data_IF_631478395740
#
_entry.id   IF_631478395740
#
_cell.length_a   1.000
_cell.length_b   1.000
_cell.length_c   1.000
_cell.angle_alpha   90.00
_cell.angle_beta   90.00
_cell.angle_gamma   90.00
#
_symmetry.space_group_name_H-M   'P 1'
#
loop_
_entity.id
_entity.type
_entity.pdbx_description
1 polymer ?
#
# COMPACT_ATOMS: atom_id res chain seq x y z
N UNK A 1 -3.30 54.94 15.31
CA UNK A 1 -4.11 53.96 14.61
C UNK A 1 -3.35 53.53 13.25
N UNK A 2 -2.94 54.55 12.43
CA UNK A 2 -2.12 54.15 11.03
C UNK A 2 -0.97 53.22 11.39
N UNK A 3 -0.35 53.06 12.55
CA UNK A 3 0.76 51.92 12.48
C UNK A 3 0.13 50.88 13.11
N UNK A 4 -0.78 50.67 14.22
CA UNK A 4 -1.96 49.63 14.16
C UNK A 4 -2.19 48.74 13.05
N UNK A 5 -3.19 49.33 12.47
CA UNK A 5 -3.51 49.02 10.91
C UNK A 5 -2.63 48.35 9.95
N UNK A 6 -1.02 48.86 9.92
CA UNK A 6 -0.24 48.45 9.11
C UNK A 6 0.50 47.07 9.58
N UNK A 7 0.44 46.72 10.98
CA UNK A 7 0.72 45.34 12.12
C UNK A 7 0.17 44.60 11.74
N UNK A 8 -1.28 44.82 11.40
CA UNK A 8 -2.26 44.03 11.49
C UNK A 8 -2.72 43.29 9.87
N UNK A 9 -2.13 44.51 9.19
CA UNK A 9 -2.13 43.70 7.89
C UNK A 9 -1.13 42.67 7.01
N UNK A 10 0.09 43.19 8.12
CA UNK A 10 1.30 42.33 7.43
C UNK A 10 1.35 40.93 8.21
N UNK A 11 0.28 40.78 9.75
CA UNK A 11 0.25 39.90 9.85
C UNK A 11 -0.79 38.78 9.06
N UNK A 12 -1.54 39.48 8.75
CA UNK A 12 -2.54 38.44 7.52
C UNK A 12 -2.03 38.14 6.32
N UNK A 13 -0.61 38.87 5.98
CA UNK A 13 0.06 38.14 4.85
C UNK A 13 0.85 37.03 4.99
N UNK A 14 1.36 36.81 6.08
CA UNK A 14 2.03 35.41 6.58
C UNK A 14 0.92 34.17 6.79
N UNK A 15 0.06 34.62 7.03
CA UNK A 15 -1.19 33.78 7.56
C UNK A 15 -1.48 32.93 6.03
N UNK A 16 -1.80 33.43 5.35
CA UNK A 16 -1.96 32.93 3.60
C UNK A 16 -0.86 32.65 3.28
N UNK A 17 0.10 32.61 3.96
CA UNK A 17 1.33 31.27 3.14
C UNK A 17 2.03 29.96 3.83
N UNK A 18 1.01 30.16 4.97
CA UNK A 18 0.97 28.68 6.13
C UNK A 18 -0.38 27.54 5.13
N UNK A 19 -0.90 28.32 4.07
CA UNK A 19 -2.16 27.25 3.54
C UNK A 19 -1.41 26.67 2.03
N UNK A 20 -0.22 26.13 2.22
CA UNK A 20 0.01 25.04 0.65
C UNK A 20 -0.45 23.73 1.65
N UNK A 21 -1.95 22.97 1.35
CA UNK A 21 -1.53 22.30 1.20
C UNK A 21 -0.90 21.79 0.08
N UNK A 22 0.00 20.71 0.39
CA UNK A 22 0.60 20.18 -0.79
C UNK A 22 0.09 19.65 -1.87
N UNK A 23 0.48 20.22 -2.62
CA UNK A 23 -0.27 19.89 -4.25
C UNK A 23 0.08 17.87 -4.32
N UNK A 24 -1.14 17.21 -3.75
CA UNK A 24 -1.16 15.56 -4.17
C UNK A 24 -0.91 16.10 -6.08
N UNK A 25 -0.20 15.10 -6.51
CA UNK A 25 0.25 15.09 -7.70
C UNK A 25 0.72 13.71 -8.24
N UNK A 26 0.15 12.89 -9.64
CA UNK A 26 0.35 11.72 -9.85
C UNK A 26 1.78 11.88 -10.30
N UNK A 27 2.74 11.62 -9.75
CA UNK A 27 4.17 11.54 -10.51
C UNK A 27 4.54 10.23 -11.03
N UNK A 28 3.97 9.37 -11.19
CA UNK A 28 4.08 8.16 -11.81
C UNK A 28 2.81 6.97 -11.97
N UNK A 29 2.42 6.32 -13.25
CA UNK A 29 1.67 5.68 -13.48
C UNK A 29 2.05 4.46 -13.84
N UNK A 30 2.00 3.12 -12.90
CA UNK A 30 2.77 1.42 -13.75
C UNK A 30 1.54 1.10 -14.51
N UNK A 31 1.79 0.67 -15.65
CA UNK A 31 0.47 -0.32 -15.98
C UNK A 31 1.33 -1.80 -15.64
N UNK A 32 1.07 -2.56 -14.75
CA UNK A 32 1.28 -3.41 -14.27
C UNK A 32 0.90 -4.97 -14.48
N UNK A 33 0.17 -4.88 -15.56
CA UNK A 33 -0.64 -6.03 -15.97
C UNK A 33 -1.56 -7.19 -15.08
N UNK A 34 -1.15 -8.21 -15.62
CA UNK A 34 -2.30 -9.74 -14.32
C UNK A 34 -3.46 -9.26 -15.02
N UNK A 35 -4.22 -10.48 -15.24
CA UNK A 35 -5.33 -10.50 -14.98
C UNK A 35 -6.44 -10.54 -13.51
N UNK A 36 -7.38 -10.38 -13.96
CA UNK A 36 -8.61 -10.02 -12.77
C UNK A 36 -8.86 -8.66 -12.25
N UNK A 37 -9.73 -8.36 -11.19
CA UNK A 37 -9.62 -6.90 -10.58
C UNK A 37 -8.57 -6.82 -9.26
N UNK A 38 -8.03 -6.02 -8.67
CA UNK A 38 -7.66 -5.70 -8.09
C UNK A 38 -8.19 -5.11 -6.77
N UNK A 39 -7.14 -5.20 -5.37
CA UNK A 39 -8.07 -4.98 -4.65
C UNK A 39 -7.10 -3.92 -3.47
N UNK A 40 -6.62 -3.99 -2.18
CA UNK A 40 -6.08 -3.39 -1.08
C UNK A 40 -4.26 -3.18 -1.93
N UNK A 41 -4.04 -2.15 -1.93
CA UNK A 41 -2.28 -2.12 -2.48
C UNK A 41 -1.81 -1.91 -0.88
N UNK A 42 -0.74 -2.45 -0.30
CA UNK A 42 0.26 -2.61 1.07
C UNK A 42 1.57 -2.53 0.64
N UNK A 43 1.73 -0.58 0.65
CA UNK A 43 3.77 -0.72 0.96
C UNK A 43 4.75 -1.24 1.70
N UNK A 44 5.40 -1.92 1.62
CA UNK A 44 6.76 -2.22 2.38
C UNK A 44 7.68 -1.34 2.06
N UNK A 45 8.28 -0.30 2.64
CA UNK A 45 8.77 0.84 1.64
C UNK A 45 10.37 0.54 2.28
N UNK A 46 10.31 -0.05 3.22
CA UNK A 46 11.46 -0.64 4.26
C UNK A 46 12.26 -1.51 2.53
N UNK A 47 11.69 -2.42 2.15
CA UNK A 47 12.09 -3.23 0.98
C UNK A 47 11.90 -2.65 -0.66
N UNK A 48 11.19 -1.27 -0.39
CA UNK A 48 10.74 -1.12 -1.74
C UNK A 48 9.73 -2.08 -2.61
N UNK A 49 9.32 -2.19 -1.96
CA UNK A 49 7.95 -3.05 -2.31
C UNK A 49 6.57 -2.31 -2.07
N UNK A 50 5.79 -3.25 -3.13
CA UNK A 50 4.21 -3.30 -3.25
C UNK A 50 3.14 -4.53 -3.47
N UNK A 51 2.68 -4.42 -2.29
CA UNK A 51 2.03 -5.71 -2.17
C UNK A 51 0.03 -5.47 -2.86
N UNK A 52 -0.08 -6.11 -3.63
CA UNK A 52 -1.45 -5.68 -4.65
C UNK A 52 -2.24 -7.10 -4.37
N UNK A 53 -3.12 -7.02 -3.55
CA UNK A 53 -3.89 -7.78 -4.05
C UNK A 53 -5.25 -8.29 -5.33
N UNK A 54 -5.35 -9.17 -5.40
CA UNK A 54 -5.81 -9.40 -6.98
C UNK A 54 -6.41 -10.83 -6.22
N UNK A 55 -7.65 -11.20 -7.05
CA UNK A 55 -8.77 -12.15 -6.85
C UNK A 55 -7.92 -13.64 -6.48
N UNK A 56 -7.22 -14.12 -6.62
CA UNK A 56 -6.68 -14.90 -6.80
C UNK A 56 -5.22 -15.31 -6.33
N UNK A 57 -4.60 -14.53 -5.78
CA UNK A 57 -2.98 -14.09 -5.95
C UNK A 57 -2.44 -12.73 -5.27
N UNK A 58 -1.56 -12.49 -4.24
CA UNK A 58 -0.84 -11.28 -4.06
C UNK A 58 0.57 -11.23 -5.09
N UNK A 59 0.29 -9.98 -6.16
CA UNK A 59 1.46 -9.82 -6.39
C UNK A 59 2.62 -8.63 -6.04
N UNK A 60 3.89 -8.68 -5.64
CA UNK A 60 4.86 -7.75 -5.36
C UNK A 60 5.59 -7.02 -6.13
N UNK A 61 5.21 -5.96 -6.50
CA UNK A 61 6.07 -4.83 -7.52
C UNK A 61 7.06 -4.00 -6.39
N UNK A 62 8.29 -4.18 -7.58
CA UNK A 62 9.07 -2.99 -6.87
C UNK A 62 7.91 -1.44 -7.12
N UNK A 63 7.97 -0.67 -5.85
CA UNK A 63 8.04 0.32 -5.63
C UNK A 63 8.19 1.59 -6.79
N UNK A 64 9.50 1.13 -7.20
CA UNK A 64 10.09 2.76 -7.90
C UNK A 64 10.04 2.69 -9.40
N UNK A 65 9.80 1.16 -9.87
CA UNK A 65 9.47 1.23 -11.54
C UNK A 65 8.19 -0.13 -11.57
N UNK A 66 7.22 -0.26 -11.21
CA UNK A 66 6.29 -0.85 -10.86
C UNK A 66 6.51 -2.41 -11.59
N UNK A 67 7.51 -2.64 -11.15
CA UNK A 67 8.65 -4.36 -11.87
C UNK A 67 7.76 -5.44 -10.60
N UNK A 68 7.02 -6.42 -11.38
CA UNK A 68 6.81 -7.57 -10.68
C UNK A 68 8.04 -8.30 -10.28
N UNK A 69 8.24 -8.65 -8.99
CA UNK A 69 9.15 -9.03 -8.25
C UNK A 69 8.74 -10.49 -8.21
N UNK A 70 7.43 -10.76 -7.90
CA UNK A 70 6.72 -12.23 -7.51
C UNK A 70 5.38 -12.03 -7.27
N UNK A 71 4.97 -13.60 -6.88
CA UNK A 71 3.49 -13.45 -6.71
C UNK A 71 3.43 -14.35 -5.46
N UNK A 72 2.32 -14.41 -4.52
CA UNK A 72 1.52 -15.40 -3.84
C UNK A 72 0.22 -15.92 -4.48
N UNK A 73 0.62 -17.12 -4.95
CA UNK A 73 -1.00 -17.83 -5.72
C UNK A 73 -1.71 -18.60 -5.11
N UNK A 74 -2.46 -19.09 -5.28
CA UNK A 74 -3.16 -20.29 -4.57
C UNK A 74 -4.38 -19.33 -3.00
N UNK A 75 -4.48 -18.35 -3.28
CA UNK A 75 -5.42 -17.57 -2.72
C UNK A 75 -6.56 -17.57 -3.10
N UNK A 76 -7.49 -17.70 -2.79
CA UNK A 76 -9.25 -17.64 -2.88
C UNK A 76 -10.08 -16.38 -2.29
N UNK A 77 -10.11 -15.91 -3.25
CA UNK A 77 -10.21 -14.00 -2.74
C UNK A 77 -9.45 -13.56 -2.00
N UNK A 78 -8.31 -12.99 -2.65
CA UNK A 78 -7.29 -12.26 -2.13
C UNK A 78 -7.66 -10.24 -2.02
N UNK A 79 -7.84 -10.17 -0.98
CA UNK A 79 -8.14 -8.19 -0.52
C UNK A 79 -7.12 -7.51 -0.04
N UNK A 80 -6.62 -8.01 1.22
CA UNK A 80 -5.66 -7.46 1.81
C UNK A 80 -4.70 -8.26 2.57
N UNK A 81 -3.12 -7.24 2.39
CA UNK A 81 -2.27 -8.31 2.64
C UNK A 81 -1.63 -7.38 4.44
N UNK A 82 -0.88 -8.06 5.10
CA UNK A 82 -0.21 -7.78 6.29
C UNK A 82 1.21 -8.10 6.43
N UNK A 83 2.26 -7.14 6.71
CA UNK A 83 3.77 -7.69 6.47
C UNK A 83 4.18 -7.93 7.88
N UNK A 84 5.04 -8.89 8.48
CA UNK A 84 5.19 -8.70 10.15
C UNK A 84 6.77 -8.97 9.75
N UNK A 85 7.48 -8.02 9.40
CA UNK A 85 8.68 -8.18 9.07
C UNK A 85 9.93 -8.74 9.73
N UNK A 86 9.54 -8.59 11.35
CA UNK A 86 10.50 -9.16 12.36
C UNK A 86 10.48 -11.12 12.31
N UNK A 87 9.66 -11.25 11.74
CA UNK A 87 9.27 -12.55 11.32
C UNK A 87 9.77 -13.18 9.93
N UNK A 88 9.47 -12.33 8.94
CA UNK A 88 10.26 -12.78 7.85
C UNK A 88 8.65 -13.61 7.02
N UNK A 89 7.82 -12.96 8.00
CA UNK A 89 6.67 -13.62 7.31
C UNK A 89 5.57 -12.52 6.81
N UNK A 90 4.37 -12.56 5.80
CA UNK A 90 3.78 -12.55 4.81
C UNK A 90 2.13 -13.03 5.38
N UNK A 91 1.00 -12.13 5.48
CA UNK A 91 -0.73 -13.03 5.59
C UNK A 91 -1.27 -11.99 4.31
N UNK A 92 -2.00 -12.58 3.54
CA UNK A 92 -3.19 -12.23 2.71
C UNK A 92 -4.27 -13.08 3.12
N UNK A 93 -5.05 -12.09 2.65
CA UNK A 93 -6.69 -12.93 3.39
C UNK A 93 -7.08 -13.82 1.91
N UNK A 94 -7.93 -14.62 2.26
CA UNK A 94 -8.36 -15.87 1.46
C UNK A 94 -9.62 -15.66 1.84
N UNK A 95 -10.82 -15.04 1.59
CA UNK A 95 -11.95 -14.64 1.58
C UNK A 95 -12.98 -16.20 1.28
N UNK A 96 -12.69 -16.38 0.14
CA UNK A 96 -13.87 -17.27 -0.39
C UNK A 96 -13.77 -18.83 0.16
N UNK A 97 -12.36 -19.42 0.92
CA UNK A 97 -12.01 -21.00 1.71
C UNK A 97 -11.90 -20.47 3.07
N UNK A 98 -12.04 -18.95 3.66
CA UNK A 98 -12.46 -18.43 5.48
C UNK A 98 -11.23 -18.75 6.00
N UNK A 99 -9.94 -18.36 5.04
CA UNK A 99 -8.77 -18.16 5.54
C UNK A 99 -8.15 -17.22 5.45
N UNK A 100 -6.37 -17.40 5.89
CA UNK A 100 -5.75 -16.15 5.97
C UNK A 100 -4.04 -17.40 5.69
N UNK A 101 -3.39 -17.13 4.41
CA UNK A 101 -2.34 -17.39 4.22
C UNK A 101 -1.25 -16.49 4.35
N UNK A 102 -0.57 -17.58 5.30
CA UNK A 102 0.72 -17.12 5.49
C UNK A 102 1.47 -17.81 4.86
N UNK A 103 2.81 -16.45 3.89
CA UNK A 103 3.77 -16.79 3.36
C UNK A 103 5.51 -15.85 3.48
N UNK A 104 6.19 -16.66 2.72
CA UNK A 104 7.99 -16.01 3.15
C UNK A 104 8.31 -14.84 2.31
N UNK A 105 8.42 -13.75 3.40
CA UNK A 105 8.80 -12.47 2.57
C UNK A 105 9.54 -12.52 1.44
N UNK A 106 10.66 -13.43 1.14
CA UNK A 106 11.75 -13.40 0.68
C UNK A 106 11.58 -14.20 -0.85
N UNK A 107 10.75 -15.10 -0.56
CA UNK A 107 10.57 -16.44 -1.56
C UNK A 107 8.92 -16.02 -1.92
N UNK A 108 7.93 -15.42 -1.83
CA UNK A 108 6.58 -15.52 -1.50
C UNK A 108 6.18 -17.03 -1.69
N UNK A 109 6.87 -17.91 -1.00
CA UNK A 109 6.20 -19.43 -1.11
C UNK A 109 5.16 -18.92 0.22
N UNK A 110 4.09 -19.35 -0.15
CA UNK A 110 3.00 -19.78 0.77
C UNK A 110 3.69 -20.94 1.65
N UNK A 111 3.55 -20.52 3.37
CA UNK A 111 4.17 -21.37 4.00
C UNK A 111 2.99 -22.01 5.25
N UNK A 112 1.83 -21.48 5.17
CA UNK A 112 0.54 -21.69 5.80
C UNK A 112 -0.88 -21.59 5.43
N UNK A 113 -1.73 -22.17 6.01
CA UNK A 113 -3.22 -21.48 6.06
C UNK A 113 -3.79 -21.90 7.74
N UNK A 114 -4.71 -20.50 7.62
CA UNK A 114 -5.09 -20.56 9.21
C UNK A 114 -6.31 -19.99 9.49
N UNK A 115 -7.28 -20.62 9.47
CA UNK A 115 -8.55 -20.75 9.63
C UNK A 115 -9.09 -19.06 10.37
N UNK A 116 -9.66 -18.60 9.62
CA UNK A 116 -10.31 -17.81 10.23
C UNK A 116 -11.91 -17.43 9.93
N UNK A 117 -12.57 -18.26 9.36
CA UNK A 117 -14.08 -17.83 10.27
C UNK A 117 -14.91 -19.81 9.77
N UNK A 118 -15.84 -20.05 10.50
CA UNK A 118 -16.61 -21.56 10.61
C UNK A 118 -17.22 -21.57 9.24
#
# INVERSE_FOLDING_TARGET
>A
MRIIALVVALGAVVALRAQTSGKYQVTQTYAVGGDGSWDYIVPDPLNHRLFVARQNRVMVLDENTGALLGEVTGIQGAHGTAVAAATGHGFATSGNDRSVVMFDLKTFAVLGRIPAAE
#
